data_IF_109552687429
#
_entry.id   IF_109552687429
#
_cell.length_a   1.000
_cell.length_b   1.000
_cell.length_c   1.000
_cell.angle_alpha   90.00
_cell.angle_beta   90.00
_cell.angle_gamma   90.00
#
_symmetry.space_group_name_H-M   'P 1'
#
loop_
_entity.id
_entity.type
_entity.pdbx_description
1 polymer ?
#
# COMPACT_ATOMS: atom_id res chain seq x y z
N UNK A 1 9.12 -7.59 -1.20
CA UNK A 1 10.60 -7.79 -1.14
C UNK A 1 11.10 -6.40 -1.60
N UNK A 2 12.50 -6.24 -1.80
CA UNK A 2 13.56 -5.28 -2.70
C UNK A 2 14.27 -5.45 -2.85
N UNK A 3 14.75 -4.86 -4.40
CA UNK A 3 16.15 -5.53 -5.06
C UNK A 3 16.84 -4.52 -4.86
N UNK A 4 18.11 -5.33 -5.45
CA UNK A 4 19.20 -3.56 -5.87
C UNK A 4 18.70 -3.64 -7.42
N UNK A 5 19.07 -2.55 -8.44
CA UNK A 5 18.96 -2.30 -9.62
C UNK A 5 20.08 -2.57 -10.19
N UNK A 6 20.23 -3.35 -11.25
CA UNK A 6 22.24 -2.88 -11.76
C UNK A 6 21.96 -1.88 -12.92
N UNK A 7 23.31 -1.26 -13.09
CA UNK A 7 23.31 -0.35 -14.17
C UNK A 7 22.83 -0.58 -15.81
N UNK A 8 22.56 -1.91 -15.98
CA UNK A 8 21.64 -2.40 -16.91
C UNK A 8 20.11 -2.63 -16.60
N UNK A 9 19.89 -2.70 -15.76
CA UNK A 9 18.42 -2.64 -15.01
C UNK A 9 18.24 -4.18 -14.70
N UNK A 10 18.86 -4.94 -14.20
CA UNK A 10 18.37 -6.53 -13.77
C UNK A 10 18.42 -5.85 -12.23
N UNK A 11 17.59 -6.89 -11.75
CA UNK A 11 17.27 -7.26 -10.28
C UNK A 11 17.91 -8.28 -10.05
N UNK A 12 18.37 -7.30 -8.68
CA UNK A 12 19.69 -7.93 -8.23
C UNK A 12 19.67 -8.53 -5.93
N UNK A 13 20.32 -9.36 -5.59
CA UNK A 13 20.05 -9.34 -4.12
C UNK A 13 18.68 -8.70 -3.55
N UNK A 14 17.97 -9.75 -4.03
CA UNK A 14 16.08 -9.67 -3.24
C UNK A 14 16.26 -10.00 -1.72
N UNK A 15 15.50 -9.22 -1.20
CA UNK A 15 15.80 -9.05 0.66
C UNK A 15 13.87 -8.80 0.54
N UNK A 16 13.88 -9.43 1.81
CA UNK A 16 12.36 -9.46 2.69
C UNK A 16 12.14 -8.08 3.20
N UNK A 17 11.58 -7.33 2.77
CA UNK A 17 11.16 -5.95 3.47
C UNK A 17 10.42 -6.11 5.05
N UNK A 18 9.42 -6.92 4.49
CA UNK A 18 8.72 -7.28 5.64
C UNK A 18 7.29 -8.66 5.37
N UNK A 19 7.23 -9.30 6.30
CA UNK A 19 6.36 -10.40 6.38
C UNK A 19 5.36 -10.25 6.94
N UNK A 20 3.54 -9.87 6.45
CA UNK A 20 2.80 -9.95 6.47
C UNK A 20 2.09 -10.86 7.67
N UNK A 21 1.07 -10.60 8.10
CA UNK A 21 0.26 -11.43 9.37
C UNK A 21 -1.03 -11.97 8.78
N UNK A 22 -1.86 -12.51 9.95
CA UNK A 22 -3.23 -13.19 9.47
C UNK A 22 -4.22 -11.71 8.83
N UNK A 23 -5.01 -12.16 7.43
CA UNK A 23 -5.75 -11.38 6.72
C UNK A 23 -5.20 -9.89 6.76
N UNK A 24 -3.12 -9.78 6.58
CA UNK A 24 -2.70 -8.58 5.84
C UNK A 24 -2.60 -8.92 4.61
N UNK A 25 -3.69 -8.82 3.75
CA UNK A 25 -3.19 -8.67 1.83
C UNK A 25 -2.90 -7.50 1.69
N UNK A 26 -1.62 -7.37 1.25
CA UNK A 26 -1.19 -6.25 0.69
C UNK A 26 -1.44 -5.92 -0.54
N UNK A 27 -1.93 -4.76 -1.33
CA UNK A 27 -2.54 -4.59 -2.57
C UNK A 27 -1.38 -3.50 -2.98
N UNK A 28 -1.90 -2.16 -2.69
CA UNK A 28 -1.35 -0.71 -3.30
C UNK A 28 0.05 -0.93 -1.88
N UNK A 29 0.72 0.68 -2.30
CA UNK A 29 2.08 1.14 -1.63
C UNK A 29 2.36 2.34 -2.42
N UNK A 30 3.01 3.18 -1.33
CA UNK A 30 3.48 4.44 -1.86
C UNK A 30 4.57 4.57 -0.45
N UNK A 31 5.48 5.55 -1.13
CA UNK A 31 6.50 5.91 -0.35
C UNK A 31 6.71 7.04 0.41
N UNK A 32 7.34 7.28 1.52
CA UNK A 32 7.29 8.69 2.06
C UNK A 32 8.80 9.33 2.30
N UNK A 33 8.64 10.35 2.21
CA UNK A 33 10.36 10.87 2.53
C UNK A 33 11.58 10.73 3.64
N UNK A 34 11.05 9.72 4.48
CA UNK A 34 11.71 9.14 5.48
C UNK A 34 12.19 7.48 5.54
N UNK A 35 11.99 7.20 3.84
CA UNK A 35 11.87 5.67 3.27
C UNK A 35 11.22 4.99 3.86
N UNK A 36 10.23 5.24 4.31
CA UNK A 36 9.10 4.59 4.84
C UNK A 36 8.29 4.33 3.37
N UNK A 37 7.68 2.90 3.91
CA UNK A 37 6.35 1.70 2.83
C UNK A 37 4.81 1.96 3.41
N UNK A 38 4.34 2.80 2.41
CA UNK A 38 2.84 2.81 3.37
C UNK A 38 2.48 1.29 2.37
N UNK A 39 1.65 0.89 2.95
CA UNK A 39 1.04 -0.41 2.45
C UNK A 39 -0.88 -0.85 2.65
N UNK A 40 -1.54 -0.71 1.27
CA UNK A 40 -3.06 -1.11 2.00
C UNK A 40 -2.93 -2.36 2.37
N UNK A 41 -3.93 -2.64 3.14
CA UNK A 41 -4.22 -3.96 3.16
C UNK A 41 -6.18 -4.65 2.71
N UNK A 42 -6.30 -5.39 1.78
CA UNK A 42 -7.51 -4.85 1.10
C UNK A 42 -8.70 -5.38 2.14
N UNK A 43 -8.09 -6.77 2.73
CA UNK A 43 -9.22 -7.56 3.10
C UNK A 43 -9.57 -6.98 4.47
N UNK A 44 -8.44 -6.34 5.39
CA UNK A 44 -8.20 -6.16 6.68
C UNK A 44 -8.62 -4.66 7.02
N UNK A 45 -8.86 -3.83 5.54
CA UNK A 45 -9.07 -2.06 5.96
C UNK A 45 -7.58 -1.39 6.46
N UNK A 46 -6.73 -2.12 6.61
CA UNK A 46 -5.53 -1.64 7.17
C UNK A 46 -4.82 -0.81 6.16
N UNK A 47 -3.99 0.45 6.69
CA UNK A 47 -3.11 1.28 6.10
C UNK A 47 -1.66 1.10 7.39
N UNK A 48 -0.61 -0.36 6.91
CA UNK A 48 0.57 -0.28 7.39
C UNK A 48 1.34 0.79 6.92
N UNK A 49 2.31 1.51 8.02
CA UNK A 49 3.60 1.95 7.51
C UNK A 49 4.59 0.96 7.69
N UNK A 50 6.10 0.80 7.26
CA UNK A 50 6.65 -0.07 7.27
C UNK A 50 8.28 0.84 7.17
N UNK A 51 8.55 1.39 8.68
CA UNK A 51 9.79 2.11 8.21
C UNK A 51 11.07 1.82 7.94
N UNK A 52 12.22 2.54 7.26
CA UNK A 52 13.15 2.43 6.96
C UNK A 52 14.23 1.37 7.74
N UNK A 53 13.99 1.34 9.08
CA UNK A 53 14.55 0.27 9.52
C UNK A 53 13.62 -0.76 9.88
N UNK A 54 12.59 -0.97 9.31
CA UNK A 54 11.74 -2.39 9.09
C UNK A 54 10.56 -2.17 10.08
N UNK A 55 10.58 -1.36 11.14
CA UNK A 55 9.43 -1.38 12.30
C UNK A 55 7.95 -1.23 11.64
N UNK A 56 7.31 -1.85 11.65
CA UNK A 56 5.44 -1.81 11.61
C UNK A 56 5.14 -1.10 12.28
N UNK A 57 4.12 -0.04 11.64
CA UNK A 57 3.22 0.47 12.51
C UNK A 57 1.83 0.73 11.56
N UNK A 58 0.84 0.26 12.76
CA UNK A 58 -0.99 0.51 11.83
C UNK A 58 -1.16 2.03 12.06
N UNK A 59 -1.38 2.83 10.85
CA UNK A 59 -2.02 3.74 10.90
C UNK A 59 -3.22 3.76 10.77
N UNK A 60 -3.79 3.25 10.17
CA UNK A 60 -5.58 3.06 10.19
C UNK A 60 -5.68 1.51 10.04
N UNK A 61 -6.95 1.00 11.03
CA UNK A 61 -7.24 -0.47 11.10
C UNK A 61 -9.15 -0.23 11.20
N UNK A 62 -9.16 -0.44 10.37
CA UNK A 62 -10.88 -0.94 10.12
C UNK A 62 -11.15 -2.57 9.80
N UNK A 63 -10.89 -3.07 10.30
CA UNK A 63 -10.67 -3.96 9.79
C UNK A 63 -12.32 -4.95 10.62
N UNK A 64 -12.84 -6.19 10.20
CA UNK A 64 -13.93 -6.86 10.32
C UNK A 64 -12.92 -8.26 10.69
N UNK A 65 -12.76 -8.76 12.14
CA UNK A 65 -12.12 -9.91 12.73
C UNK A 65 -12.73 -10.80 11.88
N UNK A 66 -14.13 -10.81 12.01
CA UNK A 66 -14.82 -12.53 11.42
C UNK A 66 -14.48 -12.57 9.75
N UNK A 67 -14.79 -11.17 8.99
CA UNK A 67 -14.32 -11.48 8.03
C UNK A 67 -13.23 -11.92 7.74
N UNK A 68 -11.93 -11.06 8.68
CA UNK A 68 -11.15 -11.45 8.22
C UNK A 68 -10.38 -12.91 8.34
N UNK A 69 -10.87 -13.61 9.96
CA UNK A 69 -10.69 -14.79 9.83
C UNK A 69 -11.24 -15.79 8.44
N UNK A 70 -12.72 -15.66 8.10
CA UNK A 70 -12.85 -16.16 7.19
C UNK A 70 -12.55 -16.21 5.92
N UNK A 71 -11.74 -15.05 5.38
CA UNK A 71 -11.19 -15.02 4.23
C UNK A 71 -9.42 -15.59 3.98
N UNK A 72 -8.83 -15.70 5.70
CA UNK A 72 -7.61 -15.87 5.92
C UNK A 72 -7.81 -17.54 5.49
N UNK A 73 -8.56 -18.19 6.74
CA UNK A 73 -9.45 -19.26 6.24
C UNK A 73 -9.50 -19.82 4.93
N UNK A 74 -10.34 -19.08 3.77
CA UNK A 74 -10.11 -19.74 2.65
C UNK A 74 -8.79 -19.65 2.01
N UNK A 75 -7.93 -18.58 2.40
CA UNK A 75 -7.39 -18.63 1.60
C UNK A 75 -6.19 -19.73 1.92
N UNK A 76 -5.85 -20.11 3.63
CA UNK A 76 -5.12 -21.34 3.62
C UNK A 76 -5.48 -22.64 2.88
N UNK A 77 -6.86 -22.91 2.90
CA UNK A 77 -7.42 -23.75 2.73
C UNK A 77 -7.38 -24.33 0.73
N UNK A 78 -6.88 -23.00 -0.06
CA UNK A 78 -6.20 -22.69 -1.51
C UNK A 78 -7.88 -22.79 -1.84
N UNK A 79 -8.48 -21.91 -1.89
CA UNK A 79 -10.46 -22.14 -1.69
C UNK A 79 -10.83 -20.32 -1.97
N UNK A 80 -9.59 -19.47 -2.06
CA UNK A 80 -9.59 -18.05 -2.24
C UNK A 80 -10.56 -17.64 -3.50
N UNK A 81 -11.47 -16.96 -3.46
CA UNK A 81 -12.29 -16.72 -4.65
C UNK A 81 -12.48 -15.49 -4.47
N UNK A 82 -13.39 -15.13 -5.76
CA UNK A 82 -13.50 -13.11 -5.71
C UNK A 82 -14.58 -13.26 -4.78
N UNK A 83 -15.73 -13.75 -4.27
CA UNK A 83 -17.21 -13.57 -4.12
C UNK A 83 -16.42 -13.10 -2.26
N UNK A 84 -15.28 -13.71 -1.38
CA UNK A 84 -14.60 -13.45 -0.63
C UNK A 84 -13.80 -11.95 -0.48
N UNK A 85 -13.63 -11.45 -1.58
CA UNK A 85 -13.23 -10.21 -1.37
C UNK A 85 -14.10 -9.17 -1.66
N UNK A 86 -15.29 -9.30 -2.49
CA UNK A 86 -16.16 -8.59 -2.81
C UNK A 86 -17.36 -8.45 -1.71
N UNK A 87 -16.72 -8.57 -0.59
CA UNK A 87 -17.86 -8.55 0.47
C UNK A 87 -17.17 -6.94 1.42
N UNK A 88 -18.33 -6.06 1.77
CA UNK A 88 -18.37 -4.62 2.21
C UNK A 88 -18.47 -5.37 3.67
N UNK A 89 -18.12 -5.10 4.93
CA UNK A 89 -17.95 -5.57 6.19
C UNK A 89 -17.72 -4.47 6.77
N UNK A 90 -16.34 -3.79 6.47
CA UNK A 90 -16.03 -2.55 7.59
C UNK A 90 -16.38 -1.36 7.69
N UNK A 91 -16.33 -0.78 8.75
CA UNK A 91 -17.19 0.19 9.06
C UNK A 91 -17.23 1.47 8.35
N UNK A 92 -16.07 1.91 7.94
CA UNK A 92 -16.05 3.27 7.06
C UNK A 92 -15.16 2.82 5.48
N UNK A 93 -14.30 2.20 5.55
CA UNK A 93 -13.52 1.87 4.26
C UNK A 93 -14.31 0.31 3.84
N UNK A 94 -13.91 0.60 2.48
CA UNK A 94 -14.78 -0.35 1.17
C UNK A 94 -13.53 -1.43 0.63
N UNK A 95 -12.94 -2.05 1.23
CA UNK A 95 -11.28 -2.46 0.81
C UNK A 95 -10.18 -1.77 -0.27
N UNK A 96 -9.57 -1.11 0.72
CA UNK A 96 -9.08 0.14 0.35
C UNK A 96 -7.85 -1.00 -0.77
N UNK A 97 -7.41 -0.64 -2.11
CA UNK A 97 -6.53 -1.22 -2.74
C UNK A 97 -5.28 -0.21 -3.14
N UNK A 98 -5.63 1.00 -3.25
CA UNK A 98 -4.33 1.82 -3.39
C UNK A 98 -4.57 2.90 -2.29
N UNK A 99 -3.06 3.87 -2.57
CA UNK A 99 -2.65 4.89 -1.43
C UNK A 99 -1.55 5.71 -2.16
N UNK A 100 -1.83 6.70 -2.05
CA UNK A 100 -1.00 8.03 -2.61
C UNK A 100 -1.09 9.39 -2.28
N UNK A 101 -0.08 9.93 -1.56
CA UNK A 101 0.42 11.11 -1.36
C UNK A 101 -0.11 12.85 -1.78
N UNK A 102 -1.02 13.65 -1.96
CA UNK A 102 -1.27 14.84 -2.38
C UNK A 102 -1.11 15.94 -1.49
N UNK A 103 -1.84 16.71 -1.77
CA UNK A 103 -1.62 18.08 -1.64
C UNK A 103 -0.54 19.13 -1.76
N UNK A 104 -0.20 20.30 -1.43
CA UNK A 104 0.71 21.03 -1.57
C UNK A 104 2.12 20.68 -0.64
N UNK A 105 1.56 19.74 0.15
CA UNK A 105 2.48 19.66 1.31
C UNK A 105 2.86 18.36 1.21
N UNK A 106 2.53 17.39 0.39
CA UNK A 106 2.48 16.07 0.11
C UNK A 106 1.67 14.89 1.30
N UNK A 107 1.37 15.54 2.35
CA UNK A 107 0.65 14.81 3.90
C UNK A 107 -0.69 14.80 3.87
N UNK A 108 -1.68 14.80 2.67
CA UNK A 108 -2.75 14.29 2.54
C UNK A 108 -2.66 12.88 2.09
N UNK A 109 -3.13 11.85 2.38
CA UNK A 109 -2.99 10.66 2.02
C UNK A 109 -4.53 10.64 1.56
N UNK A 110 -4.77 10.08 0.16
CA UNK A 110 -5.98 9.60 -0.33
C UNK A 110 -6.16 8.13 -0.56
N UNK A 111 -6.97 7.16 -0.09
CA UNK A 111 -7.48 5.80 -0.41
C UNK A 111 -7.88 5.78 -1.35
N UNK A 112 -7.58 4.97 -2.29
CA UNK A 112 -8.87 4.30 -3.18
C UNK A 112 -9.08 2.69 -2.60
N UNK A 113 -10.61 2.18 -3.37
CA UNK A 113 -11.15 1.16 -2.65
C UNK A 113 -11.80 0.87 -3.79
N UNK A 114 -11.66 -0.90 -3.51
CA UNK A 114 -12.40 -1.78 -4.56
C UNK A 114 -14.09 -2.08 -4.99
N UNK A 115 -14.55 -1.24 -3.46
CA UNK A 115 -16.56 -1.67 -3.85
C UNK A 115 -16.77 0.00 -3.27
N UNK A 116 -16.07 0.87 -3.00
CA UNK A 116 -16.94 2.05 -2.74
C UNK A 116 -17.01 3.41 -4.14
N UNK A 117 -17.27 3.92 -3.43
CA UNK A 117 -17.65 5.24 -4.44
C UNK A 117 -16.77 6.82 -4.08
N UNK A 118 -16.44 6.79 -3.07
CA UNK A 118 -15.67 7.73 -2.44
C UNK A 118 -14.20 7.15 -2.24
N UNK A 119 -13.40 8.24 -2.43
CA UNK A 119 -11.75 7.88 -1.64
C UNK A 119 -11.74 9.26 -0.21
N UNK A 120 -11.15 7.63 0.52
CA UNK A 120 -11.18 8.26 1.58
C UNK A 120 -9.95 8.66 1.84
N UNK A 121 -9.78 10.12 2.83
CA UNK A 121 -8.35 10.69 2.78
C UNK A 121 -8.47 11.41 4.67
N UNK A 122 -7.15 11.07 4.80
CA UNK A 122 -6.49 11.84 5.91
C UNK A 122 -5.13 12.60 6.14
N UNK A 123 -4.91 13.30 6.95
CA UNK A 123 -3.37 13.58 7.09
C UNK A 123 -2.24 13.04 7.66
N UNK A 124 -1.17 12.93 7.24
CA UNK A 124 -0.45 12.32 7.47
C UNK A 124 0.86 13.32 8.77
N UNK A 125 1.94 12.71 9.19
CA UNK A 125 2.53 13.91 9.73
C UNK A 125 3.49 13.38 9.09
N UNK A 126 4.04 12.44 8.31
CA UNK A 126 5.11 12.57 7.29
C UNK A 126 4.62 12.93 6.16
N UNK A 127 5.31 13.43 5.51
CA UNK A 127 4.94 13.91 3.74
C UNK A 127 5.63 12.67 2.61
N UNK A 128 4.42 12.55 2.08
CA UNK A 128 4.71 11.44 1.03
C UNK A 128 6.12 11.67 -0.10
N UNK A 129 6.66 10.74 -0.56
CA UNK A 129 7.86 10.73 -1.76
C UNK A 129 7.26 11.43 -2.77
N UNK A 130 7.49 12.49 -3.06
CA UNK A 130 7.31 12.98 -4.43
C UNK A 130 7.70 11.96 -5.87
N UNK A 131 7.04 11.94 -6.61
CA UNK A 131 7.23 11.00 -7.86
C UNK A 131 8.44 11.60 -9.10
N UNK A 132 9.38 11.32 -9.60
CA UNK A 132 10.35 11.76 -10.03
C UNK A 132 9.31 12.23 -11.32
N UNK A 133 8.45 11.59 -11.82
CA UNK A 133 8.22 12.38 -13.17
C UNK A 133 7.14 13.71 -12.92
N UNK A 134 7.17 13.76 -11.57
CA UNK A 134 5.90 15.10 -11.37
C UNK A 134 7.52 16.46 -11.42
N UNK A 135 8.26 15.98 -11.89
CA UNK A 135 9.49 16.83 -12.56
C UNK A 135 9.83 16.80 -13.95
N UNK A 136 8.99 17.60 -14.97
CA UNK A 136 8.99 17.31 -16.44
C UNK A 136 10.56 17.49 -16.93
N UNK A 137 11.13 18.55 -16.11
CA UNK A 137 12.06 18.96 -16.62
C UNK A 137 13.66 18.86 -16.84
N UNK A 138 13.37 17.46 -15.59
CA UNK A 138 14.68 16.51 -15.71
C UNK A 138 14.45 15.57 -16.77
N UNK A 139 13.30 14.96 -16.76
CA UNK A 139 12.81 13.84 -18.20
C UNK A 139 13.34 14.75 -19.71
N UNK A 140 13.05 15.91 -20.03
CA UNK A 140 13.21 16.49 -21.12
C UNK A 140 14.75 16.53 -21.45
N UNK A 141 15.76 16.67 -20.75
CA UNK A 141 16.96 16.40 -20.79
C UNK A 141 17.58 15.27 -20.68
N UNK A 142 16.78 13.83 -20.55
CA UNK A 142 17.66 12.45 -20.60
C UNK A 142 16.88 12.02 -22.25
N UNK A 143 17.85 12.33 -23.54
CA UNK A 143 17.71 12.22 -24.46
C UNK A 143 18.17 10.68 -24.83
N UNK A 144 16.29 10.14 -24.86
CA UNK A 144 16.37 8.74 -25.06
C UNK A 144 17.30 7.78 -26.09
N UNK A 145 17.64 7.12 -26.60
CA UNK A 145 18.73 6.48 -27.20
C UNK A 145 18.19 6.30 -28.41
#
# INVERSE_FOLDING_TARGET
SKFNVSSKGHLLNKTTVMEFGTGEFPDGFAFDIEGGVWVTCVVSNKVIRISSNGQKEIIINDSDVSHVNYVEEAYQKGILERKHLDNIVSTRLKNISSICFGGSDLKTVFLGCLLGDKIATFKSEIAGLQPTHWNPIKLINKSFP
#
